data_IF_336231737812
#
_entry.id   IF_336231737812
#
_cell.length_a   1.000
_cell.length_b   1.000
_cell.length_c   1.000
_cell.angle_alpha   90.00
_cell.angle_beta   90.00
_cell.angle_gamma   90.00
#
_symmetry.space_group_name_H-M   'P 1'
#
loop_
_entity.id
_entity.type
_entity.pdbx_description
1 polymer ?
#
# COMPACT_ATOMS: atom_id res chain seq x y z
N UNK A 1 1.00 -16.44 0.24
CA UNK A 1 -0.48 -15.88 0.54
C UNK A 1 -0.53 -14.45 0.38
N UNK A 2 -1.25 -13.64 -0.80
CA UNK A 2 -1.10 -12.45 -1.82
C UNK A 2 -0.69 -11.50 -0.70
N UNK A 3 -0.12 -10.83 -1.00
CA UNK A 3 0.08 -9.13 0.10
C UNK A 3 -1.06 -8.62 -0.90
N UNK A 4 -1.18 -8.07 0.23
CA UNK A 4 -2.53 -6.68 -0.33
C UNK A 4 -2.34 -5.74 -0.27
N UNK A 5 -3.01 -4.99 -1.65
CA UNK A 5 -2.53 -4.20 -2.23
C UNK A 5 -3.17 -2.69 -1.04
N UNK A 6 -2.12 -2.39 -0.33
CA UNK A 6 -1.92 -1.49 0.52
C UNK A 6 -1.47 0.29 0.73
N UNK A 7 -1.96 0.86 1.23
CA UNK A 7 -1.26 2.06 1.85
C UNK A 7 -1.74 3.08 3.23
N UNK A 8 -1.62 4.20 3.13
CA UNK A 8 -2.50 5.44 4.02
C UNK A 8 -2.16 6.59 3.27
N UNK A 9 -3.02 7.16 3.38
CA UNK A 9 -3.16 8.55 2.54
C UNK A 9 -3.55 9.29 3.98
N UNK A 10 -2.88 10.78 3.95
CA UNK A 10 -3.45 11.72 5.12
C UNK A 10 -4.01 12.86 4.07
N UNK A 11 -4.94 13.86 4.60
CA UNK A 11 -5.13 14.88 3.78
C UNK A 11 -4.96 16.13 4.56
N UNK A 12 -4.46 16.82 4.26
CA UNK A 12 -4.30 18.17 5.62
C UNK A 12 -4.82 19.32 4.96
N UNK A 13 -5.92 19.97 5.65
CA UNK A 13 -6.17 21.62 5.44
C UNK A 13 -5.30 22.69 5.86
N UNK A 14 -5.62 23.97 5.12
CA UNK A 14 -4.49 24.74 6.13
C UNK A 14 -5.21 25.70 7.10
N UNK A 15 -4.72 25.60 8.50
CA UNK A 15 -5.25 26.46 9.46
C UNK A 15 -6.00 27.56 9.85
N UNK A 16 -5.40 28.27 9.42
CA UNK A 16 -5.97 29.35 8.72
C UNK A 16 -7.49 29.43 7.85
N UNK A 17 -7.57 28.39 6.83
CA UNK A 17 -9.00 28.61 6.32
C UNK A 17 -8.54 28.87 4.77
N UNK A 18 -7.05 29.34 4.48
CA UNK A 18 -6.92 29.90 3.72
C UNK A 18 -6.41 29.21 2.47
N UNK A 19 -7.21 28.33 1.41
CA UNK A 19 -7.31 27.54 0.59
C UNK A 19 -5.92 27.78 -0.17
N UNK A 20 -4.89 27.35 -0.58
CA UNK A 20 -3.36 26.89 -1.47
C UNK A 20 -2.38 27.93 -0.60
N UNK A 21 -2.65 28.42 0.63
CA UNK A 21 -1.39 29.01 1.41
C UNK A 21 -0.31 27.52 2.37
N UNK A 22 -0.83 26.33 2.32
CA UNK A 22 -0.22 25.71 3.21
C UNK A 22 0.60 24.43 1.78
N UNK A 23 1.77 24.61 1.70
CA UNK A 23 2.55 23.67 1.01
C UNK A 23 3.44 22.61 2.38
N UNK A 24 3.17 21.82 1.42
CA UNK A 24 3.60 20.38 1.83
C UNK A 24 4.51 19.81 1.15
N UNK A 25 6.14 19.50 2.05
CA UNK A 25 7.36 19.05 1.11
C UNK A 25 8.40 18.02 2.01
N UNK A 26 8.12 17.06 1.34
CA UNK A 26 9.33 15.85 1.77
C UNK A 26 10.46 16.38 1.73
N UNK A 27 11.29 16.30 2.94
CA UNK A 27 12.71 17.18 3.09
C UNK A 27 13.33 15.45 2.87
N UNK A 28 14.80 15.73 2.33
CA UNK A 28 15.78 14.62 2.78
C UNK A 28 15.96 14.39 4.14
N UNK A 29 16.53 12.98 4.45
CA UNK A 29 16.90 12.68 5.49
C UNK A 29 17.94 13.01 5.95
N UNK A 30 18.41 13.81 7.12
CA UNK A 30 19.79 14.40 7.40
C UNK A 30 20.83 13.43 7.32
N UNK A 31 20.71 11.87 7.37
CA UNK A 31 22.06 11.01 7.27
C UNK A 31 21.42 10.39 5.59
N UNK A 32 20.88 10.17 5.15
CA UNK A 32 20.65 9.54 3.86
C UNK A 32 20.13 10.45 2.76
N UNK A 33 21.14 10.75 1.68
CA UNK A 33 20.50 11.68 0.43
C UNK A 33 19.60 11.69 0.19
N UNK A 34 18.09 10.83 0.42
CA UNK A 34 17.17 10.44 0.32
C UNK A 34 16.11 10.72 1.08
N UNK A 35 14.88 10.92 0.35
CA UNK A 35 13.45 11.42 1.19
C UNK A 35 12.78 10.73 1.57
N UNK A 36 12.91 9.37 1.89
CA UNK A 36 12.46 8.30 2.37
C UNK A 36 13.46 7.05 2.72
N UNK A 37 12.98 6.49 4.21
CA UNK A 37 14.15 5.34 4.26
C UNK A 37 12.87 3.86 4.74
N UNK A 38 13.29 2.93 4.74
CA UNK A 38 12.91 1.63 4.80
C UNK A 38 12.47 1.51 6.14
N UNK A 39 11.27 1.12 6.66
CA UNK A 39 11.20 0.84 8.43
C UNK A 39 11.40 -1.09 8.11
N UNK A 40 11.66 -1.91 8.85
CA UNK A 40 11.50 -3.13 8.70
C UNK A 40 11.81 -3.43 11.03
N UNK A 41 10.83 -3.83 11.22
CA UNK A 41 10.80 -4.86 12.81
C UNK A 41 10.68 -6.04 12.52
N UNK A 42 11.45 -6.37 12.48
CA UNK A 42 11.33 -8.22 12.62
C UNK A 42 10.04 -8.53 13.64
N UNK A 43 9.41 -9.73 13.21
CA UNK A 43 7.89 -10.35 13.81
C UNK A 43 8.91 -10.63 15.80
N UNK A 44 7.82 -10.19 16.68
CA UNK A 44 8.43 -10.58 18.17
C UNK A 44 8.56 -11.80 18.21
N UNK A 45 7.07 -12.89 17.71
CA UNK A 45 7.24 -14.27 17.52
C UNK A 45 7.10 -14.67 16.27
N UNK A 46 7.19 -16.32 16.27
CA UNK A 46 7.67 -16.56 15.18
C UNK A 46 6.00 -16.65 13.87
N UNK A 47 4.84 -16.98 15.17
CA UNK A 47 3.77 -16.69 14.62
C UNK A 47 3.00 -15.39 14.11
N UNK A 48 3.88 -14.43 14.15
CA UNK A 48 3.96 -12.75 13.89
C UNK A 48 4.18 -12.37 12.77
N UNK A 49 3.50 -11.76 11.83
CA UNK A 49 4.68 -11.00 10.77
C UNK A 49 5.38 -9.84 11.01
N UNK A 50 6.65 -9.03 10.38
CA UNK A 50 7.55 -8.24 10.42
C UNK A 50 6.29 -6.62 10.44
N UNK A 51 6.65 -5.86 11.05
CA UNK A 51 6.27 -4.53 10.69
C UNK A 51 7.36 -4.08 9.47
N UNK A 52 7.01 -3.67 8.65
CA UNK A 52 7.34 -3.27 7.42
C UNK A 52 6.71 -1.98 7.08
N UNK A 53 7.53 -1.05 6.44
CA UNK A 53 7.07 0.59 5.94
C UNK A 53 7.97 1.19 5.23
N UNK A 54 7.50 2.79 5.56
CA UNK A 54 8.32 3.50 5.47
C UNK A 54 8.44 5.10 6.37
N UNK A 55 9.45 5.71 6.53
CA UNK A 55 9.59 6.90 7.25
C UNK A 55 10.83 7.97 6.36
N UNK A 56 10.02 9.10 6.67
CA UNK A 56 9.95 10.50 5.69
C UNK A 56 10.19 11.52 6.82
N UNK A 57 10.43 12.94 6.23
CA UNK A 57 10.62 14.25 7.03
C UNK A 57 9.72 15.07 5.77
N UNK A 58 8.70 15.14 6.76
CA UNK A 58 7.56 16.35 5.88
C UNK A 58 8.21 17.81 6.39
N UNK A 59 8.04 18.62 5.83
CA UNK A 59 8.03 20.31 6.42
C UNK A 59 6.47 20.98 5.86
N UNK A 60 6.14 21.66 6.87
CA UNK A 60 5.05 22.05 6.49
C UNK A 60 5.44 23.69 7.08
N UNK A 61 5.08 24.49 5.65
CA UNK A 61 5.26 25.95 5.58
C UNK A 61 4.28 27.16 6.55
N UNK A 62 3.10 26.56 6.46
CA UNK A 62 2.57 27.09 7.80
C UNK A 62 1.92 26.13 8.41
N UNK A 63 0.46 26.43 9.32
CA UNK A 63 -0.12 25.23 10.78
C UNK A 63 -0.85 24.42 10.02
N UNK A 64 -1.08 23.25 10.14
CA UNK A 64 -2.07 22.62 9.13
C UNK A 64 -3.34 21.79 9.72
N UNK A 65 -3.75 21.27 9.68
CA UNK A 65 -4.74 20.42 10.16
C UNK A 65 -4.95 18.90 9.55
N UNK A 66 -4.37 17.67 9.98
CA UNK A 66 -5.15 16.69 9.44
C UNK A 66 -6.70 16.41 9.86
N UNK A 67 -7.04 16.48 8.66
CA UNK A 67 -8.49 16.18 8.71
C UNK A 67 -9.20 14.87 8.23
N UNK A 68 -8.22 14.09 7.63
CA UNK A 68 -8.48 12.32 7.34
C UNK A 68 -7.69 12.04 6.88
N UNK A 69 -7.68 10.44 7.49
CA UNK A 69 -6.65 9.92 7.26
C UNK A 69 -7.01 8.56 6.74
N UNK A 70 -6.72 7.80 6.27
CA UNK A 70 -7.26 6.77 5.44
C UNK A 70 -6.65 5.32 5.24
N UNK A 71 -6.32 4.20 6.19
CA UNK A 71 -5.24 3.32 6.58
C UNK A 71 -5.86 2.13 5.88
N UNK A 72 -4.94 1.34 5.00
CA UNK A 72 -5.60 0.15 5.05
C UNK A 72 -5.49 -0.05 3.13
N UNK A 73 -6.46 -0.95 2.37
CA UNK A 73 -6.74 -1.15 1.25
C UNK A 73 -6.45 0.06 0.14
N UNK A 74 -5.63 -0.27 -0.56
CA UNK A 74 -5.56 0.69 -1.63
C UNK A 74 -7.15 1.05 -2.71
N UNK A 75 -7.95 0.38 -2.05
CA UNK A 75 -9.26 0.24 -2.76
C UNK A 75 -9.94 0.92 -2.12
N UNK A 76 -9.80 1.45 -0.75
CA UNK A 76 -10.59 1.68 0.10
C UNK A 76 -10.26 3.68 -0.61
N UNK A 77 -8.62 3.92 -0.33
CA UNK A 77 -8.34 4.95 -1.03
C UNK A 77 -8.70 5.33 -2.21
N UNK A 78 -8.87 4.58 -3.13
CA UNK A 78 -8.93 4.82 -4.66
C UNK A 78 -10.72 5.07 -4.48
N UNK A 79 -11.55 4.85 -3.77
CA UNK A 79 -13.01 4.87 -3.98
C UNK A 79 -13.52 5.95 -3.13
N UNK A 80 -12.07 6.93 -2.11
CA UNK A 80 -12.39 8.37 -1.56
C UNK A 80 -11.48 8.95 -2.72
N UNK A 81 -10.48 9.09 -3.35
CA UNK A 81 -9.84 9.86 -4.24
C UNK A 81 -10.34 10.18 -5.57
N UNK A 82 -10.54 9.14 -5.91
CA UNK A 82 -11.06 8.80 -7.44
C UNK A 82 -12.56 8.71 -7.70
N UNK A 83 -13.28 7.54 -6.89
CA UNK A 83 -14.38 7.41 -6.47
C UNK A 83 -14.91 8.83 -6.81
N UNK A 84 -16.66 8.30 -6.12
CA UNK A 84 -17.72 9.51 -5.21
C UNK A 84 -17.11 9.63 -4.13
N UNK A 85 -16.25 10.02 -3.81
CA UNK A 85 -15.36 10.41 -2.36
C UNK A 85 -16.20 9.24 -0.93
N UNK A 86 -16.12 8.11 -1.35
CA UNK A 86 -16.62 7.28 -0.29
C UNK A 86 -15.77 7.02 0.93
N UNK A 87 -16.30 6.90 2.36
CA UNK A 87 -15.41 6.67 3.39
C UNK A 87 -16.47 5.13 3.85
N UNK A 88 -15.98 4.15 3.88
CA UNK A 88 -16.57 2.58 4.48
C UNK A 88 -16.60 3.03 5.83
N UNK A 89 -17.43 3.20 6.46
CA UNK A 89 -17.76 3.82 7.90
C UNK A 89 -16.94 2.75 9.01
N UNK A 90 -17.10 1.53 8.58
CA UNK A 90 -16.50 0.73 9.48
C UNK A 90 -15.51 0.33 9.50
N UNK A 91 -14.42 1.15 8.85
CA UNK A 91 -13.31 1.13 8.25
C UNK A 91 -12.79 2.19 9.03
N UNK A 92 -13.59 2.86 8.07
CA UNK A 92 -12.75 4.99 8.49
C UNK A 92 -13.31 5.48 10.53
N UNK A 93 -14.18 4.47 10.71
CA UNK A 93 -14.25 4.83 12.26
C UNK A 93 -13.66 3.81 12.96
N UNK A 94 -12.58 2.70 12.58
CA UNK A 94 -11.59 1.86 13.62
C UNK A 94 -10.17 2.76 13.80
N UNK A 95 -10.26 3.54 12.77
CA UNK A 95 -8.99 4.49 13.23
C UNK A 95 -8.67 5.16 14.54
N UNK A 96 -7.82 4.59 15.58
CA UNK A 96 -7.30 5.10 16.69
C UNK A 96 -6.29 6.06 16.40
N UNK A 97 -6.76 7.74 17.58
CA UNK A 97 -5.72 8.14 17.24
C UNK A 97 -5.09 8.13 18.98
N UNK A 98 -3.98 8.60 18.82
CA UNK A 98 -3.25 8.62 20.72
C UNK A 98 -2.23 9.84 19.99
N UNK A 99 -1.81 10.49 21.43
CA UNK A 99 -0.76 11.41 21.69
C UNK A 99 0.45 10.22 22.37
N UNK A 100 1.50 10.67 21.58
CA UNK A 100 2.42 9.42 21.53
C UNK A 100 3.71 10.04 22.99
N UNK A 101 2.84 10.73 23.94
CA UNK A 101 3.19 11.78 25.00
C UNK A 101 5.23 12.44 24.57
N UNK A 102 5.29 12.74 23.43
CA UNK A 102 6.45 13.13 22.84
C UNK A 102 6.28 14.36 22.15
N UNK A 103 5.25 14.78 22.19
CA UNK A 103 4.74 15.54 21.46
C UNK A 103 4.09 15.52 20.06
N UNK A 104 4.45 13.91 19.50
CA UNK A 104 3.88 13.37 18.50
C UNK A 104 2.25 12.82 18.32
N UNK A 105 1.78 12.09 17.22
CA UNK A 105 0.95 11.33 17.32
C UNK A 105 0.94 10.28 17.04
N UNK A 106 -0.01 9.13 16.61
CA UNK A 106 -0.26 7.72 16.37
C UNK A 106 -1.91 7.59 15.66
N UNK A 107 -1.88 7.52 14.64
CA UNK A 107 -2.74 6.71 14.17
C UNK A 107 -2.44 5.07 13.70
N UNK A 108 -3.62 4.56 14.68
CA UNK A 108 -3.31 3.04 14.04
C UNK A 108 -4.95 2.49 13.58
N UNK A 109 -4.88 1.39 12.82
CA UNK A 109 -6.06 0.86 12.66
C UNK A 109 -5.85 -0.88 12.40
N UNK A 110 -6.42 -1.76 13.61
CA UNK A 110 -6.83 -3.00 13.50
C UNK A 110 -7.79 -2.93 12.45
N UNK A 111 -7.43 -4.10 11.21
CA UNK A 111 -8.29 -4.73 10.42
C UNK A 111 -9.29 -5.37 10.52
N UNK A 112 -10.39 -5.41 9.53
CA UNK A 112 -11.48 -6.55 9.70
C UNK A 112 -11.32 -7.87 9.87
N UNK A 113 -9.87 -8.31 9.71
CA UNK A 113 -9.55 -9.52 9.73
C UNK A 113 -9.03 -9.85 11.42
N UNK A 114 -8.90 -8.72 12.25
CA UNK A 114 -9.18 -8.55 13.68
C UNK A 114 -7.39 -9.02 13.77
N UNK A 115 -6.97 -9.14 12.79
CA UNK A 115 -4.72 -9.76 12.79
C UNK A 115 -3.70 -8.37 12.53
N UNK A 116 -4.58 -7.82 11.16
CA UNK A 116 -3.51 -6.55 10.74
C UNK A 116 -3.66 -5.48 11.34
N UNK A 117 -2.60 -4.72 11.59
CA UNK A 117 -2.65 -3.19 12.43
C UNK A 117 -1.85 -2.51 11.61
N UNK A 118 -2.36 -1.67 10.95
CA UNK A 118 -1.73 -0.56 10.24
C UNK A 118 -1.57 0.79 11.17
N UNK A 119 -0.34 1.66 10.93
CA UNK A 119 0.39 2.54 11.72
C UNK A 119 0.45 3.61 10.51
N UNK A 120 0.61 4.62 11.41
CA UNK A 120 1.27 6.01 10.58
C UNK A 120 1.08 7.12 11.99
N UNK A 121 2.27 7.44 12.70
CA UNK A 121 2.81 8.14 13.09
C UNK A 121 3.58 9.09 12.90
N UNK A 122 3.65 10.59 13.68
CA UNK A 122 3.78 11.67 13.11
C UNK A 122 5.13 12.43 14.83
N UNK A 123 6.12 12.52 14.62
CA UNK A 123 6.59 13.42 15.19
C UNK A 123 7.55 14.59 15.25
N UNK A 124 7.61 15.62 15.96
CA UNK A 124 8.02 17.04 15.71
C UNK A 124 9.89 16.52 15.77
N UNK A 125 10.23 17.39 14.68
CA UNK A 125 11.50 17.34 15.01
C UNK A 125 12.12 18.63 15.29
N UNK A 126 12.24 18.65 17.18
CA UNK A 126 12.58 19.85 17.70
C UNK A 126 13.59 20.40 17.12
N UNK A 127 14.68 19.93 16.80
CA UNK A 127 16.16 20.77 16.60
C UNK A 127 15.65 21.56 15.07
N UNK A 128 14.71 21.10 14.30
CA UNK A 128 14.67 21.73 13.38
C UNK A 128 13.31 22.31 12.93
N UNK A 129 12.63 23.21 14.09
CA UNK A 129 11.31 24.14 14.36
C UNK A 129 10.21 23.22 13.72
N UNK A 130 10.11 21.80 14.35
CA UNK A 130 8.82 20.85 14.82
C UNK A 130 8.79 21.35 16.05
N UNK A 131 6.91 21.66 16.26
CA UNK A 131 6.42 21.81 17.75
C UNK A 131 5.78 20.92 17.83
N UNK A 132 5.71 20.42 18.99
CA UNK A 132 4.24 19.48 19.66
C UNK A 132 2.68 19.66 18.52
N UNK A 133 2.40 17.93 18.38
CA UNK A 133 1.05 18.57 18.10
C UNK A 133 -0.05 18.28 18.79
N UNK A 134 -1.05 18.77 18.47
CA UNK A 134 -1.76 18.90 19.07
C UNK A 134 -3.49 18.08 18.84
N UNK A 135 -4.05 17.31 19.36
CA UNK A 135 -5.36 16.52 18.74
C UNK A 135 -6.41 16.79 19.91
N UNK A 136 -7.66 17.15 18.21
CA UNK A 136 -8.57 17.22 18.87
C UNK A 136 -9.49 16.54 18.45
N UNK A 137 -10.05 15.51 19.37
CA UNK A 137 -11.22 14.63 18.39
C UNK A 137 -10.94 13.75 17.40
N UNK A 138 -10.91 13.99 16.30
CA UNK A 138 -10.41 13.28 15.03
C UNK A 138 -10.06 13.53 14.33
N UNK A 139 -9.18 15.10 14.95
CA UNK A 139 -8.18 16.14 14.00
C UNK A 139 -7.00 15.80 14.33
N UNK A 140 -5.27 16.22 13.69
CA UNK A 140 -4.38 16.48 14.59
C UNK A 140 -4.37 17.76 13.67
N UNK A 141 -3.86 18.92 14.83
CA UNK A 141 -3.32 20.26 14.12
C UNK A 141 -1.95 19.92 14.24
N UNK A 142 -0.93 20.39 13.67
CA UNK A 142 0.50 20.47 13.22
C UNK A 142 0.55 21.69 13.20
N UNK A 143 2.05 22.47 13.82
CA UNK A 143 2.26 23.98 13.68
C UNK A 143 3.26 23.87 12.65
N UNK A 144 3.91 25.25 12.07
CA UNK A 144 4.69 25.29 10.82
C UNK A 144 5.98 24.45 10.92
N UNK A 145 6.71 23.94 10.63
CA UNK A 145 8.18 23.12 11.35
C UNK A 145 8.50 21.62 10.45
N UNK A 146 9.01 21.43 10.83
CA UNK A 146 9.55 19.86 10.27
C UNK A 146 8.81 19.01 11.24
N UNK A 147 8.53 17.82 10.71
CA UNK A 147 7.88 16.75 11.36
C UNK A 147 8.20 15.17 10.60
N UNK A 148 8.73 14.30 11.20
CA UNK A 148 9.44 12.96 11.21
C UNK A 148 8.04 12.28 10.93
N UNK A 149 7.77 11.84 10.19
CA UNK A 149 6.41 10.53 10.10
C UNK A 149 6.82 8.73 9.95
N UNK A 150 6.38 7.78 10.00
CA UNK A 150 6.47 6.70 9.63
C UNK A 150 4.75 6.01 8.99
N UNK A 151 4.97 5.38 8.36
CA UNK A 151 3.87 4.29 7.98
C UNK A 151 4.20 3.04 7.50
N UNK A 152 3.66 2.04 8.42
CA UNK A 152 4.09 0.82 8.44
C UNK A 152 2.58 -0.16 8.46
N UNK A 153 2.96 -1.56 8.30
CA UNK A 153 1.95 -2.21 9.05
C UNK A 153 2.58 -3.44 8.99
N UNK A 154 1.97 -4.37 9.61
CA UNK A 154 2.24 -5.96 9.96
C UNK A 154 1.43 -7.16 9.30
N UNK A 155 1.68 -7.22 8.16
CA UNK A 155 1.02 -8.61 7.25
C UNK A 155 1.97 -9.11 6.03
N UNK A 156 1.52 -10.41 6.19
CA UNK A 156 2.75 -11.36 5.08
C UNK A 156 2.84 -10.49 4.00
N UNK A 157 4.60 -10.63 3.81
CA UNK A 157 5.38 -9.84 2.71
C UNK A 157 5.21 -11.09 1.40
N UNK A 158 4.96 -10.58 0.22
CA UNK A 158 5.18 -11.38 -0.79
C UNK A 158 6.35 -11.52 -1.28
N UNK A 159 6.71 -12.49 -1.84
CA UNK A 159 8.59 -12.96 -2.34
C UNK A 159 8.96 -12.22 -3.45
N UNK A 160 9.47 -11.26 -3.41
CA UNK A 160 9.93 -10.36 -4.44
C UNK A 160 10.56 -11.08 -6.12
N UNK A 161 10.70 -10.81 -6.49
CA UNK A 161 12.02 -11.45 -7.79
C UNK A 161 13.00 -10.59 -8.07
N UNK A 162 14.39 -11.00 -7.98
CA UNK A 162 15.21 -9.71 -7.37
C UNK A 162 15.46 -9.22 -9.66
N UNK A 163 16.45 -8.49 -9.74
CA UNK A 163 16.52 -7.86 -11.29
C UNK A 163 17.39 -9.19 -11.73
N UNK A 164 17.68 -10.18 -11.04
CA UNK A 164 18.90 -11.28 -12.05
C UNK A 164 17.22 -12.46 -11.76
N UNK A 165 16.43 -12.66 -11.00
CA UNK A 165 15.74 -13.54 -11.30
C UNK A 165 14.34 -13.01 -12.24
N UNK A 166 13.70 -11.66 -11.97
CA UNK A 166 12.50 -11.61 -13.30
C UNK A 166 13.28 -11.59 -14.40
N UNK A 167 14.17 -11.61 -15.06
CA UNK A 167 15.12 -12.00 -16.76
C UNK A 167 15.52 -13.11 -16.67
N UNK A 168 15.00 -13.56 -18.10
CA UNK A 168 15.67 -14.85 -18.74
C UNK A 168 17.89 -14.63 -18.63
N UNK A 169 18.24 -15.83 -19.02
CA UNK A 169 19.58 -15.49 -18.47
C UNK A 169 20.19 -14.78 -20.43
N UNK A 170 19.46 -14.61 -21.19
CA UNK A 170 20.20 -14.21 -22.49
C UNK A 170 19.61 -12.29 -22.45
N UNK A 171 19.18 -12.47 -21.55
CA UNK A 171 18.45 -10.71 -20.93
C UNK A 171 19.11 -10.12 -19.99
N UNK A 172 19.77 -10.79 -19.45
CA UNK A 172 20.86 -10.22 -18.49
C UNK A 172 21.68 -8.89 -18.24
N UNK A 173 21.94 -8.78 -19.43
CA UNK A 173 22.77 -7.32 -20.07
C UNK A 173 21.61 -6.15 -19.91
N UNK A 174 20.45 -5.99 -19.81
CA UNK A 174 19.42 -5.22 -19.45
C UNK A 174 19.58 -4.58 -18.26
N UNK A 175 19.90 -5.08 -17.23
CA UNK A 175 20.39 -4.98 -15.68
C UNK A 175 21.44 -3.38 -15.71
N UNK A 176 22.16 -3.73 -16.66
CA UNK A 176 23.10 -2.53 -16.85
C UNK A 176 22.46 -1.53 -18.11
N UNK A 177 21.96 -2.08 -19.08
CA UNK A 177 21.67 -1.30 -20.07
C UNK A 177 20.35 -0.20 -19.75
N UNK A 178 19.69 -0.73 -18.55
CA UNK A 178 18.45 0.02 -18.52
C UNK A 178 17.96 -0.20 -17.34
N UNK A 179 18.77 0.17 -16.09
CA UNK A 179 18.79 -0.17 -14.82
C UNK A 179 17.35 -0.19 -14.25
N UNK A 180 16.75 1.46 -14.07
CA UNK A 180 15.49 1.81 -13.69
C UNK A 180 14.32 1.18 -14.19
N UNK A 181 14.48 0.32 -15.50
CA UNK A 181 13.20 -0.01 -16.25
C UNK A 181 13.25 -1.79 -15.90
N UNK A 182 14.70 -2.03 -15.62
CA UNK A 182 14.41 -3.30 -14.70
C UNK A 182 14.48 -3.65 -13.28
N UNK A 183 14.74 -2.73 -12.49
CA UNK A 183 14.36 -2.39 -11.49
C UNK A 183 12.71 -2.12 -10.72
N UNK A 184 11.66 -1.48 -11.83
CA UNK A 184 10.22 -1.27 -12.09
C UNK A 184 9.77 -2.82 -12.03
N UNK A 185 10.68 -2.94 -12.90
CA UNK A 185 9.81 -4.51 -13.37
C UNK A 185 10.14 -5.31 -12.22
N UNK A 186 11.13 -5.86 -11.80
CA UNK A 186 11.65 -6.53 -10.44
C UNK A 186 10.59 -6.26 -9.21
N UNK A 187 10.01 -4.88 -9.36
CA UNK A 187 9.46 -3.80 -8.48
C UNK A 187 7.71 -4.17 -8.51
N UNK A 188 7.87 -4.95 -9.47
CA UNK A 188 6.41 -5.19 -9.72
C UNK A 188 5.76 -6.62 -10.02
N UNK A 189 7.28 -7.69 -9.67
CA UNK A 189 7.22 -9.17 -10.07
C UNK A 189 7.76 -9.49 -8.60
N UNK A 190 6.38 -11.03 -8.45
CA UNK A 190 6.53 -11.37 -7.14
C UNK A 190 7.00 -13.28 -7.69
N UNK A 191 6.91 -13.95 -7.15
CA UNK A 191 6.73 -15.00 -7.23
C UNK A 191 5.43 -15.72 -7.21
N UNK A 192 4.67 -15.41 -6.92
CA UNK A 192 2.92 -15.53 -7.21
C UNK A 192 2.14 -14.96 -7.69
N UNK A 193 2.71 -13.74 -8.11
CA UNK A 193 2.54 -12.78 -9.14
C UNK A 193 2.89 -11.85 -9.58
N UNK A 194 2.53 -11.31 -10.88
CA UNK A 194 2.69 -9.84 -11.20
C UNK A 194 1.94 -8.50 -11.06
N UNK A 195 2.25 -7.64 -10.22
CA UNK A 195 1.26 -6.61 -10.04
C UNK A 195 1.32 -5.54 -11.66
N UNK A 196 -0.21 -4.90 -11.61
CA UNK A 196 -0.86 -4.23 -12.89
C UNK A 196 -0.10 -3.10 -12.97
N UNK A 197 0.37 -3.00 -11.41
CA UNK A 197 0.84 -1.29 -11.36
C UNK A 197 0.97 -0.66 -10.32
N UNK A 198 2.27 0.64 -10.23
CA UNK A 198 2.45 1.26 -8.93
C UNK A 198 1.52 2.58 -8.89
N UNK A 199 1.36 3.04 -7.86
CA UNK A 199 0.98 2.38 -6.67
C UNK A 199 -0.48 2.30 -6.29
N UNK A 200 -1.23 2.82 -7.46
CA UNK A 200 -3.13 2.65 -8.10
C UNK A 200 -3.37 1.40 -8.22
N UNK A 201 -2.68 0.59 -8.73
CA UNK A 201 -2.80 -0.23 -8.90
C UNK A 201 -2.18 -1.63 -8.78
N UNK A 202 -1.58 -1.84 -7.62
CA UNK A 202 -0.91 -2.75 -6.63
C UNK A 202 -1.64 -4.26 -6.47
N UNK A 203 -2.36 -4.78 -7.32
CA UNK A 203 -2.33 -6.15 -7.20
C UNK A 203 -2.51 -7.01 -8.77
N UNK A 204 -2.90 -7.88 -8.55
CA UNK A 204 -3.48 -8.91 -10.41
C UNK A 204 -4.29 -8.06 -10.88
N UNK A 205 -4.34 -8.09 -11.86
CA UNK A 205 -5.39 -8.05 -12.84
C UNK A 205 -5.10 -8.96 -14.43
N UNK A 206 -6.01 -9.79 -14.26
CA UNK A 206 -5.87 -10.70 -15.35
C UNK A 206 -5.53 -10.42 -17.03
N UNK A 207 -6.18 -9.67 -17.16
CA UNK A 207 -6.00 -8.71 -19.23
C UNK A 207 -4.67 -8.55 -18.40
N UNK A 208 -4.31 -7.45 -18.18
CA UNK A 208 -3.57 -6.47 -17.90
C UNK A 208 -2.10 -7.27 -18.10
N UNK A 209 -1.70 -8.74 -16.37
CA UNK A 209 -0.54 -9.27 -16.67
C UNK A 209 -0.64 -10.75 -17.69
N UNK A 210 -1.30 -11.03 -18.43
CA UNK A 210 -1.66 -11.58 -19.58
C UNK A 210 -1.02 -10.93 -20.99
N UNK A 211 -1.49 -9.55 -21.08
CA UNK A 211 -1.09 -8.76 -21.83
C UNK A 211 0.67 -8.55 -22.08
N UNK A 212 0.91 -8.31 -20.54
CA UNK A 212 2.33 -8.23 -20.10
C UNK A 212 3.27 -9.13 -20.25
N UNK A 213 2.88 -10.49 -20.23
CA UNK A 213 3.55 -11.31 -20.25
C UNK A 213 3.89 -11.81 -21.92
N UNK A 214 2.54 -11.64 -22.83
CA UNK A 214 2.74 -11.44 -24.15
C UNK A 214 3.89 -10.48 -24.74
N UNK A 215 4.05 -9.20 -24.57
CA UNK A 215 5.04 -7.98 -24.89
C UNK A 215 5.87 -7.99 -24.17
N UNK A 216 6.47 -8.84 -22.96
CA UNK A 216 7.66 -8.95 -22.01
C UNK A 216 8.09 -10.64 -22.20
N UNK A 217 7.78 -11.68 -22.34
CA UNK A 217 8.31 -12.99 -22.73
C UNK A 217 9.44 -13.27 -23.33
N UNK A 218 9.59 -12.33 -23.98
CA UNK A 218 11.23 -12.60 -24.86
C UNK A 218 12.57 -12.44 -23.66
N UNK A 219 12.02 -11.07 -22.82
CA UNK A 219 13.08 -11.22 -21.76
C UNK A 219 12.74 -11.75 -20.50
N UNK A 220 11.46 -12.41 -20.02
CA UNK A 220 11.09 -12.73 -18.74
C UNK A 220 11.68 -14.28 -18.62
N UNK A 221 12.43 -14.25 -17.01
CA UNK A 221 12.63 -16.14 -17.08
C UNK A 221 11.17 -16.87 -17.29
N UNK A 222 11.99 -17.98 -17.50
CA UNK A 222 11.06 -19.54 -17.37
C UNK A 222 11.57 -20.14 -16.69
N UNK A 223 10.57 -21.03 -16.62
CA UNK A 223 10.91 -22.42 -15.43
C UNK A 223 9.71 -22.24 -14.49
N UNK A 224 10.50 -23.23 -13.33
CA UNK A 224 10.22 -23.02 -11.89
C UNK A 224 10.39 -22.23 -11.23
N UNK A 225 9.75 -21.63 -10.69
CA UNK A 225 9.91 -20.13 -9.70
C UNK A 225 10.06 -19.05 -10.49
N UNK A 226 9.80 -19.53 -11.54
CA UNK A 226 10.04 -18.01 -12.73
C UNK A 226 9.42 -16.56 -13.41
N UNK A 227 9.34 -15.82 -13.87
CA UNK A 227 8.35 -14.53 -13.72
C UNK A 227 7.18 -15.25 -15.01
N UNK A 228 7.65 -15.70 -15.85
CA UNK A 228 6.16 -16.40 -16.40
C UNK A 228 5.65 -17.55 -15.63
N UNK A 229 6.08 -18.57 -14.87
CA UNK A 229 5.11 -18.68 -14.57
C UNK A 229 4.24 -18.14 -13.17
N UNK A 230 4.79 -17.36 -12.64
CA UNK A 230 3.86 -16.41 -11.69
C UNK A 230 2.81 -15.77 -12.36
N UNK A 231 3.03 -15.37 -13.56
CA UNK A 231 1.77 -14.62 -14.29
C UNK A 231 0.89 -16.04 -14.93
N UNK A 232 1.30 -17.23 -15.33
CA UNK A 232 0.57 -17.74 -15.94
C UNK A 232 -0.39 -18.70 -14.40
N UNK A 233 0.32 -19.16 -13.33
CA UNK A 233 -0.37 -19.75 -11.99
C UNK A 233 -1.05 -18.36 -11.80
N UNK A 234 -1.29 -17.29 -11.71
CA UNK A 234 -1.65 -16.00 -10.68
C UNK A 234 -3.06 -16.38 -11.42
N UNK A 235 -3.09 -16.44 -12.93
CA UNK A 235 -4.07 -16.45 -13.95
C UNK A 235 -5.03 -17.57 -13.65
N UNK A 236 -4.22 -18.98 -13.61
CA UNK A 236 -4.96 -20.51 -13.60
C UNK A 236 -5.80 -20.61 -12.14
N UNK A 237 -5.24 -19.96 -10.81
CA UNK A 237 -5.25 -19.84 -9.73
C UNK A 237 -6.96 -18.69 -9.69
N UNK A 238 -7.07 -18.14 -10.31
CA UNK A 238 -8.14 -17.13 -10.42
C UNK A 238 -9.16 -17.56 -11.29
N UNK A 239 -9.19 -18.48 -11.86
CA UNK A 239 -9.99 -18.69 -12.80
C UNK A 239 -11.41 -19.77 -12.34
N UNK A 240 -12.42 -19.01 -12.77
CA UNK A 240 -13.95 -19.53 -12.23
C UNK A 240 -14.12 -20.92 -12.76
N UNK A 241 -13.70 -22.02 -11.61
CA UNK A 241 -14.16 -23.51 -11.97
C UNK A 241 -14.81 -23.85 -12.60
N UNK A 242 -16.52 -23.06 -12.27
CA UNK A 242 -17.41 -23.43 -13.40
C UNK A 242 -17.69 -23.17 -14.73
N UNK A 243 -17.48 -21.74 -14.96
CA UNK A 243 -17.50 -20.78 -16.25
C UNK A 243 -16.64 -20.69 -17.26
N UNK A 244 -15.11 -21.25 -16.06
CA UNK A 244 -13.99 -21.18 -17.07
C UNK A 244 -13.87 -19.31 -17.13
N UNK A 245 -14.12 -18.68 -16.71
CA UNK A 245 -14.05 -17.03 -16.82
C UNK A 245 -13.11 -16.84 -15.63
N UNK A 246 -12.11 -15.94 -16.59
CA UNK A 246 -10.61 -15.41 -15.57
C UNK A 246 -10.96 -14.38 -14.88
N UNK A 247 -10.48 -13.80 -13.79
CA UNK A 247 -10.58 -12.83 -13.31
C UNK A 247 -9.86 -11.29 -13.40
N UNK A 248 -11.18 -10.76 -13.33
CA UNK A 248 -10.61 -9.25 -13.90
C UNK A 248 -9.64 -8.28 -13.37
N UNK A 249 -10.10 -8.09 -12.04
CA UNK A 249 -9.31 -8.01 -10.78
C UNK A 249 -9.33 -8.62 -9.37
N UNK A 250 -8.00 -8.84 -9.06
CA UNK A 250 -8.02 -9.53 -7.56
C UNK A 250 -8.26 -8.54 -6.63
N UNK A 251 -9.46 -9.09 -5.47
CA UNK A 251 -9.79 -8.31 -3.87
C UNK A 251 -9.03 -9.06 -2.92
N UNK A 252 -8.39 -8.28 -2.56
CA UNK A 252 -7.61 -8.88 -1.20
C UNK A 252 -7.53 -7.86 -0.25
N UNK A 253 -7.08 -8.16 0.90
CA UNK A 253 -6.68 -8.00 2.03
C UNK A 253 -8.39 -7.52 2.79
N UNK A 254 -7.64 -6.07 3.66
CA UNK A 254 -9.08 -5.45 4.33
C UNK A 254 -10.56 -5.13 3.59
N UNK A 255 -9.99 -5.22 2.60
CA UNK A 255 -11.09 -5.01 1.18
C UNK A 255 -11.74 -5.89 1.03
N UNK A 256 -11.42 -7.05 1.21
CA UNK A 256 -11.83 -8.55 0.39
C UNK A 256 -12.45 -8.91 1.79
N UNK A 257 -12.17 -8.71 3.26
CA UNK A 257 -12.74 -8.85 4.67
C UNK A 257 -14.10 -8.39 4.47
N UNK A 258 -13.99 -6.78 4.28
CA UNK A 258 -14.98 -5.87 4.40
C UNK A 258 -15.84 -6.70 3.28
N UNK A 259 -15.94 -6.82 2.04
CA UNK A 259 -16.99 -7.46 1.23
C UNK A 259 -17.20 -9.09 1.40
N UNK A 260 -16.60 -9.94 2.28
CA UNK A 260 -17.47 -10.92 2.78
C UNK A 260 -18.31 -10.77 3.78
N UNK A 261 -18.03 -9.64 4.81
CA UNK A 261 -18.78 -9.19 5.43
C UNK A 261 -20.28 -8.46 5.03
N UNK A 262 -19.97 -7.85 4.45
CA UNK A 262 -21.22 -7.10 3.50
C UNK A 262 -22.05 -8.65 3.06
N UNK A 263 -21.35 -9.77 2.78
CA UNK A 263 -21.90 -10.87 2.51
C UNK A 263 -22.99 -11.92 3.36
N UNK A 264 -22.50 -11.12 4.72
CA UNK A 264 -22.65 -12.11 5.87
C UNK A 264 -21.79 -13.56 6.28
N UNK A 265 -20.44 -13.38 5.15
CA UNK A 265 -18.89 -14.44 5.32
C UNK A 265 -18.38 -14.16 6.08
N UNK A 266 -17.95 -14.41 7.43
CA UNK A 266 -16.60 -14.48 8.32
C UNK A 266 -15.91 -15.30 7.47
N UNK A 267 -14.95 -14.59 6.52
CA UNK A 267 -13.68 -14.68 5.75
C UNK A 267 -12.75 -13.66 5.37
N UNK A 268 -11.69 -14.10 5.38
CA UNK A 268 -10.87 -12.98 4.87
C UNK A 268 -9.78 -13.03 3.53
N UNK A 269 -10.76 -14.36 3.01
CA UNK A 269 -10.67 -15.40 2.14
C UNK A 269 -10.44 -14.02 0.51
N UNK A 270 -9.84 -14.11 -0.37
CA UNK A 270 -9.62 -12.98 -1.85
C UNK A 270 -11.21 -13.36 -2.52
N UNK A 271 -11.39 -12.39 -3.37
CA UNK A 271 -12.44 -12.20 -3.80
C UNK A 271 -12.08 -12.12 -5.93
N UNK A 272 -12.79 -12.05 -6.43
CA UNK A 272 -12.51 -11.57 -7.94
C UNK A 272 -13.86 -11.26 -8.66
N UNK A 273 -13.54 -9.45 -9.05
CA UNK A 273 -14.44 -8.61 -9.49
C UNK A 273 -15.23 -9.36 -10.98
N UNK A 274 -14.75 -10.00 -11.56
CA UNK A 274 -16.00 -10.52 -12.54
C UNK A 274 -16.78 -11.71 -11.94
N UNK A 275 -16.59 -11.87 -11.01
CA UNK A 275 -18.14 -12.71 -10.01
C UNK A 275 -18.86 -11.83 -9.58
N UNK A 276 -18.80 -10.65 -9.39
CA UNK A 276 -19.78 -9.63 -8.80
C UNK A 276 -20.45 -9.38 -9.56
N UNK A 277 -20.11 -8.74 -10.61
CA UNK A 277 -21.10 -8.43 -11.93
C UNK A 277 -22.33 -8.91 -12.12
N UNK A 278 -22.44 -10.72 -11.82
CA UNK A 278 -22.71 -11.73 -12.31
C UNK A 278 -24.30 -11.75 -11.97
N UNK A 279 -23.88 -11.30 -10.36
CA UNK A 279 -25.37 -11.54 -9.30
C UNK A 279 -26.47 -10.26 -9.17
N UNK A 280 -26.34 -9.09 -10.56
CA UNK A 280 -27.02 -7.97 -10.52
C UNK A 280 -28.55 -8.72 -11.55
N UNK A 281 -28.63 -9.56 -11.82
CA UNK A 281 -29.65 -10.11 -12.55
C UNK A 281 -30.46 -11.03 -11.92
#
# INVERSE_FOLDING_TARGET
MPQPALGAVVFFSPADGLNGTLAITLQNLTDSQRALDPVYRPAADPETNPQVGVVGLLSLNTSAVLETAILGSIRTIRDFTEGPSILVPSIQNANQIVDDRAGGASISRLWLDNETTTFLTFKPDQENGGSPVSISNRTIRFEPGNYSFSASFDYPQLDQLSTQEVLNTASQSLTSQSPEQVDSLAFLSYTDKLLAGAWRFLTYFGRDSMISLLLLQPILSEGEDSAVEAVISAVLERINRTDGSVCHEETIGDYATYLNLQQNISSTAPQSKSQQKKRKL
#
